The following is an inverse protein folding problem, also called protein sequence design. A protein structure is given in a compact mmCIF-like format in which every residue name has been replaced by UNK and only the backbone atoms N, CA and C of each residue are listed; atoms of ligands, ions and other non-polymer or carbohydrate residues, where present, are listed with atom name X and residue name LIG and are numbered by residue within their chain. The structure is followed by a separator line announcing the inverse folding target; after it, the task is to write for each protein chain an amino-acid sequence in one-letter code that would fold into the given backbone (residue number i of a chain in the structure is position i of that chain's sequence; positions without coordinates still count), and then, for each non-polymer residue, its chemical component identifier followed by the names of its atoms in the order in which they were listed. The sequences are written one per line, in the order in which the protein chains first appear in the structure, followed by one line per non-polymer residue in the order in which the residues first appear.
data_IF_833347152472
#
_entry.id   IF_833347152472
#
_cell.length_a   1.000
_cell.length_b   1.000
_cell.length_c   1.000
_cell.angle_alpha   90.00
_cell.angle_beta   90.00
_cell.angle_gamma   90.00
#
_symmetry.space_group_name_H-M   'P 1'
#
loop_
_entity.id
_entity.type
_entity.pdbx_description
1 polymer ?
#
# COMPACT_ATOMS: atom_id res chain seq x y z
N UNK A 1 -18.59 -0.07 -23.27
CA UNK A 1 -17.23 1.09 -23.34
C UNK A 1 -17.69 1.74 -24.17
N UNK A 2 -17.18 3.17 -23.52
CA UNK A 2 -17.50 4.17 -24.81
C UNK A 2 -15.99 3.80 -25.78
N UNK A 3 -16.35 4.47 -27.12
CA UNK A 3 -14.85 4.44 -27.85
C UNK A 3 -13.68 5.43 -27.32
N UNK A 4 -13.03 4.25 -26.86
CA UNK A 4 -11.25 4.92 -26.20
C UNK A 4 -11.32 4.60 -25.29
N UNK A 5 -12.00 3.70 -24.42
CA UNK A 5 -11.26 3.25 -23.20
C UNK A 5 -10.64 1.94 -23.26
N UNK A 6 -9.73 0.92 -22.26
CA UNK A 6 -9.00 0.41 -22.36
C UNK A 6 -9.54 0.06 -21.06
N UNK A 7 -10.44 -0.23 -20.61
CA UNK A 7 -10.66 -0.77 -19.09
C UNK A 7 -12.08 -0.86 -18.65
N UNK A 8 -12.68 -1.64 -18.31
CA UNK A 8 -14.11 -1.73 -17.19
C UNK A 8 -13.85 -0.50 -16.54
N UNK A 9 -15.50 0.07 -16.39
CA UNK A 9 -15.25 1.09 -15.08
C UNK A 9 -16.46 0.80 -14.23
N UNK A 10 -16.48 0.57 -12.81
CA UNK A 10 -17.62 0.79 -12.11
C UNK A 10 -18.36 2.07 -12.26
N UNK A 11 -19.49 1.90 -12.90
CA UNK A 11 -20.00 3.28 -13.22
C UNK A 11 -21.82 3.03 -12.22
N UNK A 12 -21.67 3.97 -11.69
CA UNK A 12 -23.25 4.30 -10.83
C UNK A 12 -24.46 4.10 -11.93
N UNK A 13 -25.22 2.82 -12.25
CA UNK A 13 -26.42 3.49 -12.92
C UNK A 13 -27.37 4.25 -12.37
N UNK A 14 -27.47 4.78 -11.69
CA UNK A 14 -28.47 6.37 -11.08
C UNK A 14 -28.16 7.09 -11.45
N UNK A 15 -26.64 7.78 -11.25
CA UNK A 15 -26.27 8.99 -11.36
C UNK A 15 -24.91 9.14 -12.17
N UNK A 16 -24.45 7.98 -13.12
CA UNK A 16 -23.29 8.00 -13.74
C UNK A 16 -22.63 8.51 -12.90
N UNK A 17 -22.50 8.28 -11.65
CA UNK A 17 -20.74 8.11 -10.83
C UNK A 17 -19.86 6.83 -11.09
N UNK A 18 -18.48 7.45 -11.67
CA UNK A 18 -17.11 6.79 -12.01
C UNK A 18 -16.85 6.42 -10.50
N UNK A 19 -16.53 5.26 -10.15
CA UNK A 19 -16.03 5.29 -8.98
C UNK A 19 -14.34 4.27 -9.19
N UNK A 20 -13.31 4.99 -9.77
CA UNK A 20 -12.18 5.03 -9.70
C UNK A 20 -10.92 3.65 -8.88
N UNK A 21 -11.07 2.51 -9.74
CA UNK A 21 -10.18 1.77 -8.79
C UNK A 21 -8.73 2.38 -8.75
N UNK A 22 -8.35 3.09 -7.73
CA UNK A 22 -7.15 3.68 -7.48
C UNK A 22 -5.98 2.55 -6.95
N UNK A 23 -4.49 2.64 -7.25
CA UNK A 23 -3.79 1.27 -6.98
C UNK A 23 -3.48 1.88 -5.44
N UNK A 24 -3.07 0.96 -4.08
CA UNK A 24 -3.16 1.34 -3.43
C UNK A 24 -1.84 1.19 -2.83
N UNK A 25 -0.88 2.21 -2.33
CA UNK A 25 0.54 2.75 -1.94
C UNK A 25 0.85 2.00 -0.43
N UNK A 26 2.30 1.09 -0.61
CA UNK A 26 2.66 0.62 0.70
C UNK A 26 4.20 1.55 0.79
N UNK A 27 4.52 1.81 2.18
CA UNK A 27 5.34 2.04 2.15
C UNK A 27 6.07 1.69 2.98
N UNK A 28 7.79 1.64 3.47
CA UNK A 28 8.67 0.59 4.10
C UNK A 28 10.17 1.16 4.19
N UNK A 29 10.98 0.35 5.07
CA UNK A 29 12.09 0.71 5.57
C UNK A 29 12.94 -0.05 5.56
N UNK A 30 14.28 -0.11 5.18
CA UNK A 30 15.46 -0.68 5.14
C UNK A 30 16.11 -0.24 6.55
N UNK A 31 16.10 -0.83 7.88
CA UNK A 31 16.74 0.07 9.03
C UNK A 31 18.02 -0.79 8.99
N UNK A 32 19.25 -0.34 9.15
CA UNK A 32 20.81 -0.82 9.32
C UNK A 32 21.34 -0.26 10.19
N UNK A 33 22.04 -1.32 10.95
CA UNK A 33 22.77 -0.68 12.14
C UNK A 33 23.95 -1.88 12.48
N UNK A 34 25.27 -1.71 12.29
CA UNK A 34 26.48 -2.43 12.99
C UNK A 34 26.17 -3.76 11.99
N UNK A 35 26.26 -3.55 10.60
CA UNK A 35 26.26 -4.39 9.69
C UNK A 35 24.82 -5.50 9.65
N UNK A 36 23.91 -4.94 10.10
CA UNK A 36 22.76 -6.14 10.54
C UNK A 36 21.12 -4.81 9.86
N UNK A 37 20.43 -5.97 9.55
CA UNK A 37 18.75 -5.25 9.06
C UNK A 37 17.75 -5.50 10.04
N UNK A 38 17.53 -4.51 10.86
CA UNK A 38 15.74 -4.68 11.09
C UNK A 38 15.11 -5.73 10.57
N UNK A 39 14.54 -6.58 10.83
CA UNK A 39 13.11 -7.48 10.32
C UNK A 39 12.15 -7.71 11.35
N UNK A 40 11.07 -7.59 10.90
CA UNK A 40 9.77 -8.01 11.90
C UNK A 40 9.11 -9.74 11.49
N UNK A 41 9.06 -9.92 12.45
CA UNK A 41 8.20 -11.48 12.05
C UNK A 41 6.92 -11.07 12.64
N UNK A 42 5.87 -11.86 11.14
CA UNK A 42 4.21 -11.21 11.05
C UNK A 42 3.83 -11.82 11.83
N UNK A 43 3.03 -11.07 12.97
CA UNK A 43 1.79 -12.13 13.50
C UNK A 43 0.68 -12.20 13.30
N UNK A 44 0.23 -11.59 12.09
CA UNK A 44 -1.48 -11.96 10.48
C UNK A 44 -1.11 -12.32 10.00
N UNK A 45 -2.15 -13.22 8.88
CA UNK A 45 -1.67 -13.73 7.80
C UNK A 45 -2.15 -12.86 6.49
N UNK A 46 -2.15 -12.97 5.75
CA UNK A 46 -1.26 -13.95 4.96
C UNK A 46 0.33 -13.98 5.79
N UNK A 47 0.82 -15.67 5.58
CA UNK A 47 2.20 -15.69 6.03
C UNK A 47 2.87 -15.22 7.24
N UNK A 48 1.51 -15.54 8.09
CA UNK A 48 2.14 -15.72 9.66
C UNK A 48 3.46 -16.47 9.78
N UNK A 49 4.61 -15.75 10.73
CA UNK A 49 5.64 -16.43 11.45
C UNK A 49 6.68 -16.24 10.20
N UNK A 50 6.91 -15.71 9.27
CA UNK A 50 7.68 -15.44 8.18
C UNK A 50 8.32 -13.78 8.31
N UNK A 51 9.51 -13.58 8.22
CA UNK A 51 10.37 -12.34 8.22
C UNK A 51 9.59 -11.57 7.18
N UNK A 52 9.60 -10.13 7.39
CA UNK A 52 9.40 -8.89 6.52
C UNK A 52 10.30 -7.81 7.03
N UNK A 53 10.32 -6.87 6.12
CA UNK A 53 10.98 -5.63 6.05
C UNK A 53 9.64 -4.70 7.15
N UNK A 54 10.09 -3.90 7.97
CA UNK A 54 8.44 -2.66 8.79
C UNK A 54 8.41 -1.72 7.31
N UNK A 55 6.37 -2.27 7.15
CA UNK A 55 6.07 -1.64 6.31
C UNK A 55 4.45 -1.76 6.20
N UNK A 56 3.46 -0.58 5.55
CA UNK A 56 2.23 -0.98 5.79
C UNK A 56 1.58 0.54 4.67
N UNK A 57 0.85 0.66 4.90
CA UNK A 57 -0.23 1.74 3.49
C UNK A 57 0.30 2.85 3.94
N UNK A 58 0.26 3.49 3.28
CA UNK A 58 0.85 5.55 2.87
C UNK A 58 -1.11 5.99 2.86
N UNK A 59 -0.91 7.13 4.27
CA UNK A 59 -1.98 7.52 4.36
C UNK A 59 -2.46 8.47 3.61
N UNK A 60 -3.08 9.11 3.71
CA UNK A 60 -3.89 10.47 2.71
C UNK A 60 -2.74 11.61 3.59
N UNK A 61 -2.46 12.42 2.96
CA UNK A 61 -1.65 13.42 3.29
C UNK A 61 -0.34 13.26 3.86
N UNK A 62 0.16 12.14 3.70
CA UNK A 62 1.77 11.68 4.20
C UNK A 62 2.38 11.82 2.87
N UNK A 63 3.63 12.12 3.13
CA UNK A 63 4.44 12.02 2.18
C UNK A 63 5.21 10.55 2.50
N UNK A 64 5.92 9.72 1.12
CA UNK A 64 6.29 8.98 1.86
C UNK A 64 7.35 8.42 3.01
N UNK A 65 8.70 9.28 3.21
CA UNK A 65 9.61 9.51 4.30
C UNK A 65 8.38 9.65 5.92
N UNK A 66 7.55 10.21 5.30
CA UNK A 66 6.17 10.36 6.73
C UNK A 66 5.76 8.88 7.45
N UNK A 67 5.32 8.45 6.11
CA UNK A 67 4.60 7.35 6.52
C UNK A 67 5.79 6.01 6.74
N UNK A 68 7.15 6.20 5.95
CA UNK A 68 7.89 5.55 6.30
C UNK A 68 8.64 5.61 7.83
N UNK A 69 8.49 6.68 8.00
CA UNK A 69 8.64 6.78 9.72
C UNK A 69 7.81 6.35 10.93
N UNK A 70 6.72 6.33 10.17
CA UNK A 70 5.42 5.97 11.20
C UNK A 70 5.03 4.44 11.26
N UNK A 71 5.40 3.47 10.32
CA UNK A 71 5.48 2.45 10.13
C UNK A 71 6.96 1.31 10.59
N UNK A 72 8.00 1.94 11.18
CA UNK A 72 9.36 1.48 11.99
C UNK A 72 9.15 1.71 13.68
#
# INVERSE_FOLDING_TARGET
MPPGEDRERRICNTCAFIDYANPRIVTGVVAHRNGRILLCRRAIDPRMGFWTLPAGFLELGESVEEGAKRES
#
